data_IF_590091502496
#
_entry.id   IF_590091502496
#
_cell.length_a   1.000
_cell.length_b   1.000
_cell.length_c   1.000
_cell.angle_alpha   90.00
_cell.angle_beta   90.00
_cell.angle_gamma   90.00
#
_symmetry.space_group_name_H-M   'P 1'
#
loop_
_entity.id
_entity.type
_entity.pdbx_description
1 polymer ?
#
# COMPACT_ATOMS: atom_id res chain seq x y z
N UNK A 1 -32.37 -19.98 29.59
CA UNK A 1 -31.33 -18.85 28.76
C UNK A 1 -30.77 -19.67 27.48
N UNK A 2 -30.18 -20.98 27.13
CA UNK A 2 -29.35 -21.36 26.21
C UNK A 2 -29.94 -20.48 24.28
N UNK A 3 -31.78 -20.78 24.24
CA UNK A 3 -31.97 -20.72 23.22
C UNK A 3 -31.82 -18.99 22.93
N UNK A 4 -32.44 -18.20 23.71
CA UNK A 4 -32.20 -16.75 23.73
C UNK A 4 -30.66 -16.21 23.22
N UNK A 5 -29.45 -16.90 23.92
CA UNK A 5 -28.05 -17.16 23.76
C UNK A 5 -27.69 -17.33 22.11
N UNK A 6 -28.47 -18.60 21.70
CA UNK A 6 -28.38 -18.72 20.30
C UNK A 6 -28.73 -17.98 19.39
N UNK A 7 -29.92 -17.39 20.05
CA UNK A 7 -30.66 -16.20 18.98
C UNK A 7 -29.99 -15.23 18.31
N UNK A 8 -29.53 -14.60 19.54
CA UNK A 8 -28.90 -13.38 19.75
C UNK A 8 -27.56 -13.60 19.02
N UNK A 9 -26.79 -14.52 19.00
CA UNK A 9 -25.86 -14.99 18.45
C UNK A 9 -25.70 -15.08 16.50
N UNK A 10 -26.98 -15.80 15.97
CA UNK A 10 -27.56 -15.70 15.23
C UNK A 10 -27.67 -14.71 14.58
N UNK A 11 -28.45 -13.23 15.57
CA UNK A 11 -28.91 -11.97 14.76
C UNK A 11 -27.65 -11.33 15.07
N UNK A 12 -26.71 -11.18 15.49
CA UNK A 12 -25.61 -10.71 15.05
C UNK A 12 -24.91 -11.37 14.12
N UNK A 13 -24.90 -12.30 13.54
CA UNK A 13 -24.15 -13.02 12.86
C UNK A 13 -24.42 -12.87 11.24
N UNK A 14 -25.78 -12.58 10.99
CA UNK A 14 -26.73 -12.20 9.95
C UNK A 14 -26.66 -10.77 9.90
N UNK A 15 -26.44 -9.65 11.15
CA UNK A 15 -26.07 -8.51 10.62
C UNK A 15 -25.25 -7.80 10.60
N UNK A 16 -23.45 -9.07 10.79
CA UNK A 16 -22.12 -8.52 10.07
C UNK A 16 -22.12 -9.14 9.01
N UNK A 17 -22.91 -10.23 8.56
CA UNK A 17 -22.60 -10.65 7.15
C UNK A 17 -23.36 -9.15 6.01
N UNK A 18 -24.48 -8.57 6.67
CA UNK A 18 -25.04 -8.04 6.11
C UNK A 18 -24.23 -6.82 5.91
N UNK A 19 -23.43 -6.25 6.75
CA UNK A 19 -22.76 -5.12 6.89
C UNK A 19 -22.14 -5.64 6.08
N UNK A 20 -21.12 -6.82 6.03
CA UNK A 20 -19.90 -6.43 5.42
C UNK A 20 -20.26 -7.11 3.43
N UNK A 21 -21.28 -7.51 3.21
CA UNK A 21 -22.19 -7.42 1.79
C UNK A 21 -22.43 -5.94 1.47
N UNK A 22 -22.88 -5.15 2.62
CA UNK A 22 -23.14 -3.82 1.84
C UNK A 22 -22.06 -3.10 1.91
N UNK A 23 -20.75 -2.79 2.37
CA UNK A 23 -19.74 -2.58 2.49
C UNK A 23 -18.88 -3.03 1.15
N UNK A 24 -19.17 -4.22 1.00
CA UNK A 24 -18.27 -5.21 -0.38
C UNK A 24 -18.98 -4.13 -1.73
N UNK A 25 -20.19 -4.15 -1.76
CA UNK A 25 -20.43 -2.86 -2.98
C UNK A 25 -20.41 -1.44 -2.69
N UNK A 26 -20.77 -0.73 -1.49
CA UNK A 26 -20.53 0.35 -1.16
C UNK A 26 -19.55 0.93 -1.31
N UNK A 27 -18.33 -0.12 -0.90
CA UNK A 27 -16.59 0.83 -0.37
C UNK A 27 -16.70 1.41 1.13
N UNK A 28 -15.61 1.27 1.84
CA UNK A 28 -15.41 2.12 2.58
C UNK A 28 -13.99 3.16 1.79
N UNK A 29 -13.87 3.74 1.60
CA UNK A 29 -12.81 4.46 1.25
C UNK A 29 -11.89 5.27 2.74
N UNK A 30 -10.45 4.81 2.72
CA UNK A 30 -9.43 5.11 3.58
C UNK A 30 -9.83 6.91 3.89
N UNK A 31 -10.25 7.37 5.36
CA UNK A 31 -9.71 8.80 5.29
C UNK A 31 -8.67 8.87 5.22
N UNK A 32 -9.02 10.49 4.52
CA UNK A 32 -7.82 10.98 4.09
C UNK A 32 -7.51 12.24 5.46
N UNK A 33 -6.72 12.40 6.54
CA UNK A 33 -6.32 13.57 7.17
C UNK A 33 -5.78 14.73 6.62
N UNK A 34 -6.30 15.88 7.23
CA UNK A 34 -5.56 17.07 7.02
C UNK A 34 -4.08 17.04 6.99
N UNK A 35 -3.49 17.80 6.71
CA UNK A 35 -2.13 17.82 6.81
C UNK A 35 -2.00 17.98 8.94
N UNK A 36 -2.73 19.11 9.24
CA UNK A 36 -2.94 19.28 10.43
C UNK A 36 -3.04 18.38 11.62
N UNK A 37 -4.20 17.19 11.03
CA UNK A 37 -4.84 16.22 11.47
C UNK A 37 -3.15 15.15 11.66
N UNK A 38 -2.81 15.01 10.31
CA UNK A 38 -1.18 14.02 10.21
C UNK A 38 -0.49 14.73 11.34
N UNK A 39 0.16 16.08 11.40
CA UNK A 39 1.08 16.54 12.08
C UNK A 39 1.01 16.34 13.75
N UNK A 40 -0.29 16.38 13.71
CA UNK A 40 -1.31 16.05 15.32
C UNK A 40 -0.95 14.90 15.74
N UNK A 41 -1.31 13.95 14.65
CA UNK A 41 -1.60 12.43 14.78
C UNK A 41 -0.20 11.49 14.75
N UNK A 42 0.34 11.96 14.00
CA UNK A 42 1.80 11.41 13.30
C UNK A 42 1.67 9.82 12.38
N UNK A 43 0.49 10.15 11.70
CA UNK A 43 0.15 8.83 10.85
C UNK A 43 -1.49 9.30 10.38
N UNK A 44 -1.41 8.34 8.85
CA UNK A 44 -3.16 8.73 8.12
C UNK A 44 -4.10 8.53 8.53
N UNK A 45 -5.12 8.72 8.43
CA UNK A 45 -6.33 8.64 9.31
C UNK A 45 -6.66 7.03 8.70
N UNK A 46 -7.98 6.94 9.13
CA UNK A 46 -8.84 6.00 9.45
C UNK A 46 -8.55 4.95 8.25
N UNK A 47 -7.97 3.34 7.85
CA UNK A 47 -8.48 2.47 7.05
C UNK A 47 -9.22 2.30 6.71
N UNK A 48 -9.41 2.28 5.37
CA UNK A 48 -10.84 1.71 4.63
C UNK A 48 -10.89 0.51 4.51
N UNK A 49 -11.97 0.10 3.99
CA UNK A 49 -12.50 -1.48 2.91
C UNK A 49 -11.92 -1.94 1.69
N UNK A 50 -12.91 -2.25 1.38
CA UNK A 50 -13.00 -2.31 -0.28
C UNK A 50 -12.99 -1.08 -0.83
N UNK A 51 -12.20 -0.95 -2.45
CA UNK A 51 -12.29 0.00 -3.05
C UNK A 51 -13.02 0.07 -4.41
N UNK A 52 -13.76 0.72 -4.87
CA UNK A 52 -15.20 0.53 -5.25
C UNK A 52 -14.69 1.94 -6.41
N UNK A 53 -15.53 1.72 -7.13
CA UNK A 53 -15.16 2.56 -8.93
C UNK A 53 -15.14 1.70 -10.07
N UNK A 54 -14.99 1.94 -11.26
CA UNK A 54 -14.90 1.81 -12.73
C UNK A 54 -13.49 0.78 -12.82
N UNK A 55 -13.41 0.17 -13.40
CA UNK A 55 -11.90 -0.89 -13.44
C UNK A 55 -11.49 -0.73 -14.98
N UNK A 56 -10.26 -0.11 -14.86
CA UNK A 56 -9.80 0.68 -16.27
C UNK A 56 -8.81 -1.21 -16.78
N UNK A 57 -9.13 -1.05 -17.82
CA UNK A 57 -8.74 -1.99 -18.58
C UNK A 57 -7.81 -2.12 -19.75
N UNK A 58 -7.99 -0.75 -20.32
CA UNK A 58 -7.03 -0.24 -21.17
C UNK A 58 -5.34 -0.05 -20.50
N UNK A 59 -4.15 -0.46 -21.15
CA UNK A 59 -2.93 -0.49 -20.70
C UNK A 59 -2.68 1.17 -20.65
N UNK A 60 -1.93 1.26 -19.79
CA UNK A 60 -1.62 2.76 -19.61
C UNK A 60 -0.23 2.75 -19.43
N UNK A 61 0.44 3.26 -21.11
CA UNK A 61 1.52 3.61 -21.59
C UNK A 61 2.50 4.83 -20.73
N UNK A 62 1.89 5.63 -20.27
CA UNK A 62 2.58 6.50 -19.64
C UNK A 62 1.54 7.45 -17.82
N UNK A 63 2.55 7.54 -17.32
CA UNK A 63 2.06 7.63 -15.73
C UNK A 63 2.08 9.18 -15.09
N UNK A 64 2.54 10.03 -16.37
CA UNK A 64 2.90 10.88 -15.87
C UNK A 64 1.71 11.89 -15.32
N UNK A 65 0.40 11.71 -15.83
CA UNK A 65 -0.31 12.29 -15.46
C UNK A 65 -0.86 12.24 -14.11
N UNK A 66 -0.78 11.37 -13.73
CA UNK A 66 -0.92 10.62 -11.91
C UNK A 66 -0.60 12.08 -11.04
N UNK A 67 0.81 12.92 -11.80
CA UNK A 67 0.90 14.00 -11.33
C UNK A 67 -0.24 15.20 -11.10
N UNK A 68 -1.06 15.22 -11.58
CA UNK A 68 -1.88 15.99 -11.78
C UNK A 68 -3.33 15.75 -10.44
N UNK A 69 -3.32 14.64 -9.21
CA UNK A 69 -4.05 13.97 -8.56
C UNK A 69 -2.99 14.66 -7.43
N UNK A 70 -3.23 15.61 -7.09
CA UNK A 70 -2.66 16.21 -5.63
C UNK A 70 -4.09 16.47 -4.58
N UNK A 71 -4.57 15.38 -3.86
CA UNK A 71 -5.46 15.93 -3.00
C UNK A 71 -5.14 16.38 -1.56
N UNK A 72 -4.57 15.52 -0.86
CA UNK A 72 -4.44 16.04 0.67
C UNK A 72 -3.56 15.65 1.20
N UNK A 73 -2.77 14.64 0.57
CA UNK A 73 -1.46 14.50 1.26
C UNK A 73 -0.29 15.38 1.01
N UNK A 74 0.01 15.94 -0.04
CA UNK A 74 0.77 16.46 -1.51
C UNK A 74 1.15 15.42 -2.68
N UNK A 75 1.20 16.02 -3.53
CA UNK A 75 1.53 15.59 -5.12
C UNK A 75 1.13 13.81 -4.99
N UNK A 76 0.31 13.29 -5.54
CA UNK A 76 0.23 12.31 -6.23
C UNK A 76 0.07 11.10 -5.24
N UNK A 77 -1.15 11.67 -4.32
CA UNK A 77 -1.53 10.69 -3.24
C UNK A 77 -2.85 9.55 -3.75
N UNK A 78 -2.81 8.63 -3.62
CA UNK A 78 -4.05 7.30 -4.01
C UNK A 78 -4.36 6.71 -2.84
N UNK A 79 -5.25 5.50 -3.46
CA UNK A 79 -6.21 4.90 -2.40
C UNK A 79 -5.22 3.32 -3.11
N UNK A 80 -4.76 2.71 -1.78
CA UNK A 80 -4.34 1.38 -2.08
C UNK A 80 -5.10 0.83 -1.17
N UNK A 81 -5.62 -0.74 -2.07
CA UNK A 81 -6.10 -1.80 -1.68
C UNK A 81 -5.54 -3.00 -1.21
N UNK A 82 -5.40 -3.56 -0.41
CA UNK A 82 -4.35 -4.85 0.34
C UNK A 82 -5.23 -5.80 0.18
N UNK A 83 -4.83 -7.45 -0.02
CA UNK A 83 -5.65 -7.90 0.65
C UNK A 83 -4.87 -8.53 1.36
N UNK A 84 -5.64 -8.92 2.64
CA UNK A 84 -5.38 -9.41 4.19
C UNK A 84 -5.60 -10.68 3.94
N UNK A 85 -4.87 -10.98 5.41
CA UNK A 85 -4.42 -12.91 5.51
C UNK A 85 -5.66 -13.42 5.99
N UNK A 86 -6.74 -12.84 6.57
CA UNK A 86 -8.05 -13.15 6.57
C UNK A 86 -9.49 -12.95 5.80
N UNK A 87 -8.74 -12.01 4.71
CA UNK A 87 -9.77 -12.54 3.19
C UNK A 87 -10.67 -11.06 3.04
N UNK A 88 -10.67 -10.12 4.57
CA UNK A 88 -11.31 -8.89 3.93
C UNK A 88 -9.87 -7.60 3.57
N UNK A 89 -10.34 -7.01 2.78
CA UNK A 89 -9.04 -6.47 2.17
C UNK A 89 -8.85 -5.29 2.75
N UNK A 90 -7.69 -4.46 3.04
CA UNK A 90 -8.01 -3.15 3.55
C UNK A 90 -7.23 -2.30 2.64
N UNK A 91 -8.02 -0.90 2.76
CA UNK A 91 -7.68 0.43 1.77
C UNK A 91 -6.74 1.59 2.68
N UNK A 92 -5.49 1.41 2.41
CA UNK A 92 -4.96 3.08 2.73
C UNK A 92 -4.69 3.97 1.81
N UNK A 93 -4.30 5.08 1.79
CA UNK A 93 -3.56 6.36 1.43
C UNK A 93 -2.32 6.38 1.25
N UNK A 94 -1.63 6.28 0.16
CA UNK A 94 -0.08 5.79 -0.59
C UNK A 94 0.32 7.10 -1.66
N UNK A 95 1.07 7.61 -1.58
CA UNK A 95 2.12 8.14 -2.57
C UNK A 95 2.68 7.35 -3.76
N UNK A 96 2.51 7.72 -4.74
CA UNK A 96 2.77 6.93 -6.32
C UNK A 96 4.34 8.35 -6.35
N UNK A 97 4.92 7.38 -7.59
CA UNK A 97 5.94 8.39 -8.11
C UNK A 97 5.67 7.76 -9.64
N UNK A 98 5.46 8.48 -10.30
CA UNK A 98 5.25 8.19 -11.88
C UNK A 98 6.91 9.02 -12.42
N UNK A 99 6.90 8.07 -13.42
CA UNK A 99 8.10 8.12 -14.39
C UNK A 99 7.63 7.55 -15.80
N UNK A 100 7.08 8.69 -17.00
CA UNK A 100 7.30 8.15 -17.88
C UNK A 100 5.94 7.08 -17.87
N UNK A 101 6.72 5.89 -18.41
CA UNK A 101 5.96 4.52 -18.66
C UNK A 101 5.86 3.24 -17.04
N UNK A 102 6.82 3.64 -16.29
CA UNK A 102 6.63 3.23 -14.67
C UNK A 102 6.07 3.93 -13.94
N UNK A 103 5.90 3.24 -13.09
CA UNK A 103 4.87 4.05 -11.89
C UNK A 103 5.53 3.14 -10.50
N UNK A 104 5.38 3.77 -9.61
CA UNK A 104 6.18 3.65 -7.93
C UNK A 104 5.15 3.76 -7.64
N UNK A 105 5.07 3.17 -6.24
CA UNK A 105 4.60 3.18 -4.92
C UNK A 105 6.18 3.29 -4.22
N UNK A 106 5.76 3.86 -3.18
CA UNK A 106 6.88 4.79 -2.37
C UNK A 106 6.39 4.65 -1.06
N UNK A 107 7.23 4.18 0.09
CA UNK A 107 7.11 3.96 1.84
C UNK A 107 7.99 4.33 2.62
N UNK A 108 8.60 5.85 3.41
CA UNK A 108 9.41 5.69 4.37
C UNK A 108 9.47 4.75 5.79
N UNK A 109 10.36 4.07 5.88
CA UNK A 109 10.48 3.38 7.35
C UNK A 109 10.01 4.28 8.63
N UNK A 110 10.15 5.45 8.41
CA UNK A 110 10.21 5.91 9.70
C UNK A 110 8.55 6.03 10.45
N UNK A 111 7.70 5.81 9.31
CA UNK A 111 6.49 5.40 9.52
C UNK A 111 6.15 4.01 9.85
N UNK A 112 7.10 2.82 9.75
CA UNK A 112 6.76 1.24 10.68
C UNK A 112 7.62 1.15 11.36
N UNK A 113 9.40 1.14 11.65
CA UNK A 113 10.00 0.99 12.98
C UNK A 113 10.59 1.92 13.65
N UNK A 114 10.04 3.19 13.48
CA UNK A 114 10.57 4.27 14.11
C UNK A 114 9.22 4.96 14.49
N UNK A 115 8.33 4.82 14.39
CA UNK A 115 6.75 5.28 15.06
C UNK A 115 6.31 4.31 16.47
N UNK A 116 7.04 5.07 17.06
CA UNK A 116 6.38 3.76 19.06
C UNK A 116 5.26 3.88 18.93
N UNK A 117 4.78 5.34 18.85
CA UNK A 117 3.70 5.80 19.15
C UNK A 117 2.48 4.32 18.60
N UNK A 118 2.69 4.55 17.47
CA UNK A 118 1.97 3.25 16.35
C UNK A 118 2.32 2.32 15.56
N UNK A 119 3.37 1.43 16.44
CA UNK A 119 3.98 0.73 15.79
C UNK A 119 3.52 -0.58 14.73
N UNK A 120 2.08 -0.29 14.32
CA UNK A 120 1.11 -1.46 13.58
C UNK A 120 0.85 -0.63 12.38
N UNK A 121 0.51 0.83 12.50
CA UNK A 121 0.03 1.80 11.88
C UNK A 121 -0.04 1.68 10.29
N UNK A 122 1.16 0.72 9.59
CA UNK A 122 1.21 0.61 8.26
C UNK A 122 1.40 -0.93 8.02
N UNK A 123 0.56 -1.75 8.12
CA UNK A 123 0.73 -3.23 7.56
C UNK A 123 0.46 -3.47 6.25
N UNK A 124 -0.27 -2.39 5.22
CA UNK A 124 0.03 -2.54 3.98
C UNK A 124 1.14 -3.76 2.95
N UNK A 125 2.34 -3.10 3.74
CA UNK A 125 3.19 -3.95 2.65
C UNK A 125 3.63 -5.09 3.32
N UNK A 126 2.91 -5.64 4.48
CA UNK A 126 3.11 -7.11 4.89
C UNK A 126 2.20 -8.04 3.92
N UNK A 127 0.92 -7.46 3.74
CA UNK A 127 0.01 -7.78 2.60
C UNK A 127 0.79 -7.93 1.76
N UNK A 128 1.25 -6.83 1.19
CA UNK A 128 1.91 -7.16 -0.31
C UNK A 128 3.01 -7.74 -0.06
N UNK A 129 3.62 -8.24 0.50
CA UNK A 129 4.94 -9.34 0.85
C UNK A 129 4.07 -10.54 0.39
N UNK A 130 2.90 -10.86 1.05
CA UNK A 130 2.35 -12.13 0.93
C UNK A 130 1.35 -12.50 -0.13
N UNK A 131 0.76 -11.25 -0.88
CA UNK A 131 -0.07 -11.02 -1.95
C UNK A 131 0.28 -9.48 -2.68
N UNK A 132 1.15 -9.53 -4.04
CA UNK A 132 1.53 -8.69 -4.17
C UNK A 132 0.58 -7.93 -5.48
N UNK A 133 -0.69 -8.77 -5.55
CA UNK A 133 -1.93 -8.04 -5.91
C UNK A 133 -2.14 -7.09 -5.54
N UNK A 134 -2.54 -5.61 -5.92
CA UNK A 134 -3.19 -4.95 -5.66
C UNK A 134 -4.45 -4.03 -6.23
N UNK A 135 -5.24 -3.17 -5.60
CA UNK A 135 -6.01 -2.43 -6.55
C UNK A 135 -6.10 -1.34 -6.29
N UNK A 136 -5.67 -0.19 -7.12
CA UNK A 136 -5.34 1.22 -7.06
C UNK A 136 -6.63 2.07 -7.47
N UNK A 137 -6.98 3.48 -6.21
CA UNK A 137 -7.93 4.54 -7.03
C UNK A 137 -7.45 5.63 -7.22
N UNK A 138 -6.94 5.50 -8.84
CA UNK A 138 -6.53 6.82 -9.24
C UNK A 138 -7.34 7.79 -9.92
N UNK A 139 -7.26 9.18 -9.70
CA UNK A 139 -8.36 9.51 -10.39
C UNK A 139 -10.22 9.11 -10.13
N UNK A 140 -9.96 8.13 -9.32
CA UNK A 140 -11.75 8.02 -9.19
C UNK A 140 -11.74 6.68 -10.02
N UNK A 141 -11.02 5.83 -10.58
CA UNK A 141 -11.31 5.19 -11.36
C UNK A 141 -10.05 3.48 -10.56
N UNK A 142 -10.33 2.65 -11.07
CA UNK A 142 -9.59 1.13 -10.46
C UNK A 142 -8.46 0.63 -10.90
N UNK A 143 -7.61 0.40 -11.01
CA UNK A 143 -6.56 -0.06 -11.54
C UNK A 143 -6.26 -0.98 -10.71
N UNK A 144 -5.98 -2.46 -11.19
CA UNK A 144 -5.55 -3.55 -11.05
C UNK A 144 -4.07 -4.05 -10.72
N UNK A 145 -3.32 -4.24 -10.15
CA UNK A 145 -2.44 -3.88 -10.30
C UNK A 145 -1.28 -4.97 -9.63
N UNK A 146 0.05 -5.24 -9.64
CA UNK A 146 0.84 -6.12 -9.45
C UNK A 146 2.09 -5.16 -8.64
N UNK A 147 2.44 -5.29 -8.08
CA UNK A 147 3.62 -4.26 -7.03
C UNK A 147 5.31 -5.44 -6.39
N UNK A 148 6.16 -5.20 -7.01
CA UNK A 148 7.07 -5.58 -6.89
C UNK A 148 8.41 -4.89 -6.14
N UNK A 149 8.77 -5.29 -5.01
CA UNK A 149 9.86 -4.21 -4.42
C UNK A 149 10.86 -3.81 -5.24
N UNK A 150 11.73 -3.09 -5.25
CA UNK A 150 12.88 -2.42 -5.97
C UNK A 150 13.93 -2.58 -5.08
N UNK A 151 14.57 -3.68 -5.60
CA UNK A 151 15.82 -4.31 -4.48
C UNK A 151 17.40 -3.43 -5.52
N UNK A 152 17.26 -2.83 -6.61
CA UNK A 152 18.07 -1.69 -7.15
C UNK A 152 18.52 -1.08 -6.38
N UNK A 153 19.30 -1.12 -5.71
CA UNK A 153 19.78 0.62 -4.91
C UNK A 153 20.18 1.59 -5.97
N UNK A 154 20.82 1.52 -6.87
CA UNK A 154 21.05 2.32 -8.31
C UNK A 154 19.47 2.83 -8.41
N UNK A 155 18.24 2.09 -8.94
CA UNK A 155 17.26 2.63 -8.87
C UNK A 155 16.72 3.63 -7.58
N UNK A 156 16.76 3.24 -6.77
CA UNK A 156 16.44 3.55 -5.84
C UNK A 156 16.85 5.07 -5.57
N UNK A 157 18.06 5.36 -5.56
CA UNK A 157 18.76 6.42 -5.58
C UNK A 157 18.21 7.58 -6.57
N UNK A 158 18.32 6.89 -8.11
CA UNK A 158 17.53 7.79 -8.85
C UNK A 158 15.91 8.34 -8.64
N UNK A 159 15.25 7.38 -7.89
CA UNK A 159 14.12 7.90 -7.54
C UNK A 159 14.01 8.97 -6.87
N UNK A 160 14.88 8.87 -5.06
CA UNK A 160 15.04 9.70 -4.38
C UNK A 160 16.35 10.86 -4.61
N UNK A 161 16.70 11.36 -6.36
CA UNK A 161 17.19 12.46 -6.33
C UNK A 161 18.64 12.21 -5.84
N UNK A 162 18.93 11.23 -6.06
CA UNK A 162 20.94 11.14 -5.89
C UNK A 162 20.78 10.14 -4.20
N UNK A 163 19.85 10.21 -3.43
CA UNK A 163 19.83 10.05 -1.89
C UNK A 163 19.87 8.16 -1.89
N UNK A 164 20.32 7.85 -1.14
CA UNK A 164 20.58 6.11 -0.48
C UNK A 164 19.34 6.10 -0.36
N UNK A 165 18.37 4.64 -0.32
CA UNK A 165 17.55 4.20 0.46
C UNK A 165 17.68 4.19 2.03
N UNK A 166 18.60 3.88 2.56
CA UNK A 166 19.10 4.12 3.72
C UNK A 166 19.77 5.31 4.34
N UNK A 167 19.60 6.11 5.51
CA UNK A 167 20.39 7.36 5.58
C UNK A 167 20.35 6.84 7.01
N UNK A 168 22.17 6.85 7.71
CA UNK A 168 22.26 6.68 9.43
C UNK A 168 22.65 8.41 9.53
N UNK A 169 22.41 8.67 10.80
CA UNK A 169 22.64 10.05 11.18
C UNK A 169 23.19 9.61 13.04
N UNK A 170 23.94 10.77 13.73
CA UNK A 170 24.57 10.64 14.83
C UNK A 170 23.01 10.46 15.94
N UNK A 171 23.16 10.10 16.22
CA UNK A 171 21.47 10.86 17.47
C UNK A 171 22.38 11.36 19.02
N UNK A 172 21.30 11.61 19.63
CA UNK A 172 21.84 12.43 20.88
C UNK A 172 22.17 12.21 21.55
N UNK A 173 22.64 10.49 21.62
CA UNK A 173 23.66 9.15 22.47
C UNK A 173 25.02 9.64 21.71
N UNK A 174 25.26 10.26 20.69
CA UNK A 174 26.57 9.73 20.27
C UNK A 174 26.36 8.78 19.29
N UNK A 175 25.86 8.08 18.81
CA UNK A 175 25.42 6.54 18.53
C UNK A 175 24.96 6.43 17.08
N UNK A 176 25.47 6.14 16.08
CA UNK A 176 24.87 5.51 14.58
C UNK A 176 23.48 5.08 14.51
N UNK A 177 22.63 5.51 14.21
CA UNK A 177 21.23 5.11 14.08
C UNK A 177 20.21 5.80 12.61
N UNK A 178 19.49 4.62 12.11
CA UNK A 178 19.26 4.93 10.28
C UNK A 178 18.46 6.16 10.83
N UNK A 179 18.41 7.47 10.51
CA UNK A 179 17.36 8.35 10.63
C UNK A 179 16.57 8.59 9.45
N UNK A 180 16.83 7.90 8.12
CA UNK A 180 15.83 8.01 6.84
C UNK A 180 16.06 5.97 6.27
N UNK A 181 15.01 5.47 6.50
CA UNK A 181 14.50 4.57 5.45
C UNK A 181 13.42 4.21 4.62
N UNK A 182 13.56 4.18 3.10
CA UNK A 182 13.20 3.86 1.76
C UNK A 182 12.63 2.84 1.25
N UNK A 183 11.68 2.80 1.55
CA UNK A 183 11.66 1.76 0.06
C UNK A 183 10.59 1.71 -1.26
N UNK A 184 10.63 1.30 -2.57
CA UNK A 184 10.24 1.82 -3.66
C UNK A 184 9.29 -0.03 -3.83
N UNK A 185 8.39 0.21 -4.20
CA UNK A 185 7.61 -1.09 -5.06
C UNK A 185 7.63 -0.30 -6.96
N UNK A 186 8.20 -0.90 -7.71
CA UNK A 186 7.12 -1.07 -9.16
C UNK A 186 6.00 -1.46 -9.25
N UNK A 187 5.37 -0.65 -10.26
CA UNK A 187 3.57 -1.04 -10.09
C UNK A 187 3.64 -1.30 -11.81
N UNK A 188 2.92 -2.54 -11.58
CA UNK A 188 2.64 -3.07 -12.87
C UNK A 188 1.21 -3.20 -12.90
N UNK A 189 0.50 -2.83 -13.76
CA UNK A 189 -1.15 -2.88 -14.46
C UNK A 189 -0.99 -4.74 -15.09
N UNK A 190 -2.14 -5.19 -14.49
CA UNK A 190 -2.47 -6.06 -14.36
C UNK A 190 -4.36 -6.33 -15.72
N UNK A 191 -4.31 -7.55 -16.26
CA UNK A 191 -5.77 -7.51 -16.92
C UNK A 191 -5.87 -6.40 -18.67
N UNK A 192 -4.43 -6.24 -18.71
CA UNK A 192 -4.48 -5.38 -19.99
C UNK A 192 -3.90 -6.57 -21.45
N UNK A 193 -4.48 -6.25 -22.55
CA UNK A 193 -3.68 -6.83 -23.40
C UNK A 193 -2.33 -6.81 -23.74
N UNK A 194 -1.81 -5.49 -24.01
CA UNK A 194 -0.77 -5.20 -24.41
C UNK A 194 0.22 -5.58 -23.41
N UNK A 195 0.17 -5.91 -22.37
CA UNK A 195 1.33 -6.00 -21.09
C UNK A 195 1.33 -7.23 -21.37
N UNK A 196 1.77 -8.37 -22.52
CA UNK A 196 1.92 -9.45 -22.70
C UNK A 196 2.66 -9.70 -21.19
N UNK A 197 2.57 -10.90 -19.94
CA UNK A 197 3.04 -11.56 -19.25
C UNK A 197 4.44 -11.19 -18.93
N UNK A 198 4.45 -10.39 -18.19
CA UNK A 198 5.78 -9.73 -17.62
C UNK A 198 5.80 -11.20 -17.07
N UNK A 199 6.30 -12.50 -17.42
CA UNK A 199 6.67 -13.70 -16.49
C UNK A 199 6.68 -13.30 -15.23
N UNK A 200 6.23 -13.91 -14.27
CA UNK A 200 6.33 -13.82 -12.82
C UNK A 200 7.60 -14.59 -12.45
N UNK A 201 8.48 -13.54 -12.49
CA UNK A 201 10.02 -13.84 -12.10
C UNK A 201 9.64 -14.65 -10.90
N UNK A 202 10.04 -16.05 -10.68
CA UNK A 202 9.71 -16.53 -9.62
C UNK A 202 10.99 -16.44 -8.86
N UNK A 203 10.85 -16.11 -7.62
CA UNK A 203 11.87 -16.35 -6.93
C UNK A 203 13.25 -17.44 -7.05
N UNK A 204 13.93 -17.31 -7.51
CA UNK A 204 15.24 -17.91 -8.02
C UNK A 204 15.53 -18.69 -6.35
N UNK A 205 15.25 -19.84 -6.13
CA UNK A 205 15.49 -20.43 -5.30
C UNK A 205 17.17 -20.90 -5.32
N UNK A 206 17.86 -19.69 -5.11
CA UNK A 206 18.85 -19.80 -5.00
C UNK A 206 20.18 -18.94 -3.63
N UNK A 207 19.83 -19.73 -2.11
CA UNK A 207 20.62 -19.85 -1.45
C UNK A 207 20.59 -20.18 -0.76
N UNK A 208 20.55 -21.74 -0.54
CA UNK A 208 20.74 -22.81 0.22
C UNK A 208 22.05 -23.51 0.48
N UNK A 209 22.89 -22.53 0.38
CA UNK A 209 24.79 -22.75 0.78
C UNK A 209 24.91 -22.78 2.06
N UNK A 210 24.56 -24.25 2.58
CA UNK A 210 25.04 -24.71 4.29
C UNK A 210 26.87 -23.94 4.53
N UNK A 211 26.78 -23.37 5.40
CA UNK A 211 28.17 -23.09 6.24
C UNK A 211 28.29 -24.04 6.95
N UNK A 212 29.38 -24.89 6.94
CA UNK A 212 29.73 -26.04 7.91
C UNK A 212 30.63 -25.12 8.98
#
# INVERSE_FOLDING_TARGET
>A
MMKALKTSLLVVGVLMIGTLLTLRVTGLPPGHPSAQEYAKAGRSARPGLWLTGEVVHEAVTNWDWVNQFSETFGKNATELETRTWYGIPHSVTVLLVPRGDKLYLQSSAQTFRLNKKFPYSKVWWRNVERDPRVRMKIGGKIYEMTVVLVQDRAEVARLRGGKDAIVNGTGADGKEHITEEWHYWRVYQRNVPEYGTASAVAPSDSATSRVR
#
